data_IF_386571413578
#
_entry.id   IF_386571413578
#
_cell.length_a   1.000
_cell.length_b   1.000
_cell.length_c   1.000
_cell.angle_alpha   90.00
_cell.angle_beta   90.00
_cell.angle_gamma   90.00
#
_symmetry.space_group_name_H-M   'P 1'
#
loop_
_entity.id
_entity.type
_entity.pdbx_description
1 polymer ?
#
# COMPACT_ATOMS: atom_id res chain seq x y z
N UNK A 1 -23.74 10.39 0.83
CA UNK A 1 -22.39 10.50 0.43
C UNK A 1 -22.18 10.89 -1.01
N UNK A 2 -21.31 12.33 -0.75
CA UNK A 2 -21.11 12.58 -2.50
C UNK A 2 -20.68 11.99 -3.52
N UNK A 3 -20.83 11.54 -4.12
CA UNK A 3 -20.02 10.59 -5.49
C UNK A 3 -18.91 11.56 -5.76
N UNK A 4 -18.32 10.41 -6.10
CA UNK A 4 -16.58 10.64 -6.14
C UNK A 4 -16.48 10.68 -7.49
N UNK A 5 -16.28 12.14 -7.80
CA UNK A 5 -15.96 12.61 -9.27
C UNK A 5 -15.14 11.70 -9.83
N UNK A 6 -15.13 11.01 -11.09
CA UNK A 6 -14.10 10.34 -12.15
C UNK A 6 -13.62 10.85 -13.13
N UNK A 7 -12.73 10.18 -13.54
CA UNK A 7 -11.99 10.74 -14.75
C UNK A 7 -12.76 10.94 -16.24
N UNK A 8 -14.19 9.88 -15.84
CA UNK A 8 -14.90 9.93 -17.23
C UNK A 8 -15.76 11.27 -17.42
N UNK A 9 -16.26 11.50 -16.04
CA UNK A 9 -17.03 12.60 -15.60
C UNK A 9 -16.18 13.81 -16.32
N UNK A 10 -15.03 14.39 -16.41
CA UNK A 10 -14.21 14.96 -16.29
C UNK A 10 -14.17 15.28 -18.24
N UNK A 11 -14.07 13.97 -18.69
CA UNK A 11 -14.03 13.16 -20.35
C UNK A 11 -14.84 13.97 -20.86
N UNK A 12 -16.83 13.17 -20.27
CA UNK A 12 -17.51 13.63 -20.78
C UNK A 12 -17.99 15.64 -20.93
N UNK A 13 -17.37 16.15 -19.62
CA UNK A 13 -18.30 17.36 -19.72
C UNK A 13 -16.92 18.34 -20.29
N UNK A 14 -15.95 18.32 -20.43
CA UNK A 14 -15.06 18.96 -22.00
C UNK A 14 -14.71 18.50 -22.82
N UNK A 15 -15.76 16.72 -23.56
CA UNK A 15 -15.90 16.10 -24.80
C UNK A 15 -14.39 16.24 -25.23
N UNK A 16 -13.71 15.95 -24.17
CA UNK A 16 -12.28 15.60 -24.85
C UNK A 16 -12.10 13.81 -24.77
N UNK A 17 -11.17 13.00 -25.15
CA UNK A 17 -10.61 11.78 -25.18
C UNK A 17 -9.84 11.34 -23.37
N UNK A 18 -10.14 10.52 -22.94
CA UNK A 18 -9.68 9.76 -21.82
C UNK A 18 -8.00 10.40 -21.40
N UNK A 19 -7.48 9.71 -22.68
CA UNK A 19 -5.92 9.85 -22.78
C UNK A 19 -5.65 11.48 -22.84
N UNK A 20 -6.10 12.44 -23.22
CA UNK A 20 -5.85 13.53 -23.60
C UNK A 20 -5.95 14.11 -21.87
N UNK A 21 -6.90 13.92 -20.83
CA UNK A 21 -7.65 14.34 -19.97
C UNK A 21 -6.16 13.52 -19.00
N UNK A 22 -6.54 12.63 -19.01
CA UNK A 22 -5.09 11.56 -18.33
C UNK A 22 -3.67 11.87 -18.67
N UNK A 23 -3.46 12.80 -19.81
CA UNK A 23 -2.06 13.51 -20.07
C UNK A 23 -2.00 14.65 -19.06
N UNK A 24 -2.83 15.09 -19.11
CA UNK A 24 -2.77 16.64 -18.06
C UNK A 24 -2.42 16.05 -16.90
N UNK A 25 -3.41 15.04 -16.25
CA UNK A 25 -3.54 15.01 -15.00
C UNK A 25 -1.74 14.17 -14.41
N UNK A 26 -1.36 13.91 -15.63
CA UNK A 26 0.11 12.83 -15.45
C UNK A 26 1.11 14.04 -15.66
N UNK A 27 1.35 15.44 -15.96
CA UNK A 27 1.76 16.58 -16.40
C UNK A 27 2.63 16.29 -17.78
N UNK A 28 2.16 15.23 -18.59
CA UNK A 28 2.36 14.83 -19.49
C UNK A 28 2.11 15.68 -20.84
N UNK A 29 2.15 17.14 -20.72
CA UNK A 29 1.24 18.12 -21.62
C UNK A 29 1.85 18.64 -22.98
N UNK A 30 3.21 17.99 -22.86
CA UNK A 30 3.53 18.16 -24.74
C UNK A 30 3.23 17.77 -25.48
N UNK A 31 1.83 16.91 -25.37
CA UNK A 31 1.30 16.45 -26.49
C UNK A 31 -0.54 17.00 -26.65
N UNK A 32 -0.29 18.01 -25.64
CA UNK A 32 -1.53 18.60 -25.44
C UNK A 32 -1.89 20.17 -25.76
N UNK A 33 -3.04 20.89 -26.33
CA UNK A 33 -2.09 22.25 -26.56
C UNK A 33 -2.47 23.13 -24.90
N UNK A 34 -1.75 23.91 -24.96
CA UNK A 34 -1.82 25.02 -23.43
C UNK A 34 -3.30 25.35 -23.10
N UNK A 35 -3.89 25.52 -24.14
CA UNK A 35 -5.70 26.03 -23.81
C UNK A 35 -6.20 24.57 -23.09
N UNK A 36 -6.04 23.40 -24.10
CA UNK A 36 -6.94 22.17 -23.44
C UNK A 36 -6.24 22.48 -22.21
N UNK A 37 -5.22 21.90 -21.73
CA UNK A 37 -4.14 21.72 -20.36
C UNK A 37 -4.80 22.69 -19.36
N UNK A 38 -5.28 23.84 -19.31
CA UNK A 38 -5.51 25.04 -18.84
C UNK A 38 -7.29 24.60 -18.25
N UNK A 39 -8.37 24.21 -19.63
CA UNK A 39 -9.21 23.74 -19.25
C UNK A 39 -9.82 22.86 -18.72
N UNK A 40 -8.75 21.97 -18.71
CA UNK A 40 -8.85 20.26 -17.70
C UNK A 40 -8.30 20.50 -16.55
N UNK A 41 -7.56 21.68 -16.32
CA UNK A 41 -6.68 21.71 -15.07
C UNK A 41 -7.98 22.50 -13.97
N UNK A 42 -8.65 23.71 -14.94
CA UNK A 42 -9.31 24.58 -14.02
C UNK A 42 -10.63 23.41 -13.54
N UNK A 43 -10.84 22.84 -14.40
CA UNK A 43 -11.90 21.39 -14.18
C UNK A 43 -11.83 20.57 -13.10
N UNK A 44 -10.42 20.39 -13.16
CA UNK A 44 -10.09 19.28 -12.28
C UNK A 44 -9.95 20.15 -10.54
N UNK A 45 -9.97 21.05 -10.77
CA UNK A 45 -9.58 22.26 -9.64
C UNK A 45 -11.39 22.39 -9.22
N UNK A 46 -12.61 22.97 -10.21
CA UNK A 46 -14.21 23.04 -9.70
C UNK A 46 -14.67 21.87 -8.65
N UNK A 47 -14.35 20.46 -9.59
CA UNK A 47 -14.62 19.55 -9.09
C UNK A 47 -14.01 18.80 -7.66
N UNK A 48 -13.13 19.60 -7.58
CA UNK A 48 -12.16 18.66 -6.15
C UNK A 48 -11.80 17.15 -7.05
N UNK A 49 -11.27 16.90 -7.61
CA UNK A 49 -11.12 16.13 -8.39
C UNK A 49 -9.48 15.09 -7.84
N UNK A 50 -10.32 14.31 -7.26
CA UNK A 50 -8.79 13.28 -6.21
C UNK A 50 -8.57 12.64 -7.50
N UNK A 51 -7.44 12.31 -7.67
CA UNK A 51 -6.78 11.28 -8.20
C UNK A 51 -7.04 9.58 -7.79
N UNK A 52 -7.49 8.75 -8.82
CA UNK A 52 -7.59 7.16 -8.15
C UNK A 52 -6.08 6.67 -8.15
N UNK A 53 -6.04 6.51 -6.51
CA UNK A 53 -4.63 5.09 -6.56
C UNK A 53 -4.93 3.73 -7.49
N UNK A 54 -6.24 4.01 -7.85
CA UNK A 54 -6.51 2.47 -8.20
C UNK A 54 -5.91 2.32 -9.80
N UNK A 55 -6.00 3.86 -10.24
CA UNK A 55 -6.06 3.80 -11.90
C UNK A 55 -4.02 3.81 -12.14
N UNK A 56 -3.79 4.44 -11.14
CA UNK A 56 -2.22 4.44 -11.12
C UNK A 56 -1.70 3.10 -10.63
N UNK A 57 -1.86 2.48 -9.85
CA UNK A 57 -1.40 0.92 -9.70
C UNK A 57 -1.69 0.07 -10.86
N UNK A 58 -2.73 0.22 -11.81
CA UNK A 58 -3.02 -0.87 -12.86
C UNK A 58 -2.17 -0.51 -13.92
N UNK A 59 -1.55 1.07 -13.63
CA UNK A 59 -0.90 1.46 -15.06
C UNK A 59 0.81 1.43 -15.03
N UNK A 60 1.23 1.06 -14.16
CA UNK A 60 2.53 0.99 -13.33
C UNK A 60 2.86 -0.64 -12.92
N UNK A 61 2.06 -1.46 -12.16
CA UNK A 61 2.14 -2.56 -12.02
C UNK A 61 2.95 -2.47 -10.36
N UNK A 62 2.71 -1.41 -9.56
CA UNK A 62 3.16 -1.09 -8.40
C UNK A 62 2.74 -0.52 -7.60
N UNK A 63 1.81 -1.07 -6.33
CA UNK A 63 1.28 -0.35 -5.73
C UNK A 63 1.72 0.77 -4.72
N UNK A 64 3.10 1.00 -4.15
CA UNK A 64 3.47 1.77 -3.84
C UNK A 64 3.33 1.44 -2.51
N UNK A 65 2.70 0.50 -1.84
CA UNK A 65 2.27 -0.37 -0.66
C UNK A 65 3.41 -1.41 -0.14
N UNK A 66 4.21 -0.34 0.80
CA UNK A 66 4.51 -1.72 2.07
C UNK A 66 3.76 -2.41 3.03
N UNK A 67 3.54 -3.48 2.88
CA UNK A 67 2.74 -4.37 4.17
C UNK A 67 4.09 -4.76 5.48
N UNK A 68 3.96 -4.11 6.38
CA UNK A 68 4.31 -4.21 7.98
C UNK A 68 3.53 -5.04 8.94
N UNK A 69 3.15 -6.48 8.71
CA UNK A 69 2.84 -7.92 9.31
C UNK A 69 3.10 -7.95 11.01
N UNK A 70 2.57 -7.76 11.39
CA UNK A 70 3.07 -7.87 13.64
C UNK A 70 2.41 -8.93 14.04
N UNK A 71 3.20 -10.02 14.28
CA UNK A 71 2.41 -11.02 15.36
C UNK A 71 2.01 -10.93 16.03
N UNK A 72 0.40 -11.09 15.82
CA UNK A 72 -0.53 -10.97 17.52
C UNK A 72 -0.39 -12.38 18.19
N UNK A 73 0.38 -12.26 18.91
CA UNK A 73 1.05 -13.20 19.98
C UNK A 73 0.33 -13.29 20.98
N UNK A 74 -0.54 -14.53 21.22
CA UNK A 74 -1.07 -14.34 22.91
C UNK A 74 -1.06 -13.42 24.05
N UNK A 75 0.30 -13.59 24.20
CA UNK A 75 0.94 -12.89 25.18
C UNK A 75 0.63 -11.56 25.50
N UNK A 76 0.09 -10.94 24.46
CA UNK A 76 -0.35 -9.19 23.80
C UNK A 76 -1.67 -8.89 24.54
N UNK A 77 -2.48 -10.27 24.77
CA UNK A 77 -3.83 -10.49 24.63
C UNK A 77 -5.31 -9.64 24.03
N UNK A 78 -4.53 -8.74 22.80
CA UNK A 78 -5.20 -8.26 21.96
C UNK A 78 -4.85 -6.64 21.67
N UNK A 79 -3.57 -6.40 22.54
CA UNK A 79 -3.10 -5.18 22.65
C UNK A 79 -1.27 -5.27 22.21
N UNK A 80 -1.09 -5.69 20.95
CA UNK A 80 -0.31 -6.19 20.42
C UNK A 80 1.22 -4.81 19.96
N UNK A 81 -0.28 -3.65 19.39
CA UNK A 81 0.11 -2.51 19.09
C UNK A 81 0.44 -1.48 19.97
N UNK A 82 0.03 -1.80 21.39
CA UNK A 82 0.57 -0.95 22.36
C UNK A 82 2.28 -1.33 23.05
N UNK A 83 2.62 -2.28 22.86
CA UNK A 83 4.14 -2.78 22.76
C UNK A 83 4.68 -1.57 22.57
N UNK A 84 5.58 -1.40 23.57
CA UNK A 84 6.55 -0.27 23.55
C UNK A 84 7.12 -0.44 21.67
N UNK A 85 8.24 -1.57 21.80
CA UNK A 85 9.36 -1.43 21.31
C UNK A 85 8.40 -1.88 19.56
N UNK A 86 7.39 -2.52 19.42
CA UNK A 86 6.05 -2.91 18.35
C UNK A 86 6.33 -1.43 17.59
N UNK A 87 6.00 -0.71 18.74
CA UNK A 87 4.84 0.86 18.60
C UNK A 87 6.33 1.84 18.32
N UNK A 88 7.31 1.81 18.90
CA UNK A 88 8.97 2.43 18.16
C UNK A 88 9.18 1.78 17.28
N UNK A 89 9.16 0.72 16.56
CA UNK A 89 9.82 -0.28 15.60
C UNK A 89 8.43 0.45 14.32
N UNK A 90 7.36 0.67 14.33
CA UNK A 90 6.30 1.20 13.59
C UNK A 90 6.45 2.27 13.06
N UNK A 91 6.87 3.15 14.34
CA UNK A 91 7.23 4.57 13.55
C UNK A 91 8.47 4.90 13.36
N UNK A 92 9.60 4.00 13.35
CA UNK A 92 10.31 4.04 12.41
C UNK A 92 10.40 4.01 10.90
N UNK A 93 9.27 2.88 11.06
CA UNK A 93 9.53 2.14 9.87
C UNK A 93 8.07 3.18 8.84
N UNK A 94 7.31 3.96 9.54
CA UNK A 94 6.51 4.89 8.69
C UNK A 94 7.65 5.94 8.06
N UNK A 95 8.02 6.45 9.02
CA UNK A 95 8.83 7.79 8.90
C UNK A 95 10.15 7.61 7.01
N UNK A 96 10.54 6.26 7.23
CA UNK A 96 11.53 6.03 6.21
C UNK A 96 10.44 5.09 5.12
N UNK A 97 9.16 4.66 5.03
CA UNK A 97 8.43 4.25 3.72
C UNK A 97 7.68 5.18 3.35
N UNK A 98 7.82 6.31 4.40
CA UNK A 98 7.23 7.77 3.66
C UNK A 98 8.22 8.76 2.90
N UNK A 99 9.42 8.42 3.40
CA UNK A 99 10.52 8.81 2.89
C UNK A 99 11.03 8.19 1.61
N UNK A 100 11.01 7.53 1.15
CA UNK A 100 10.82 6.27 -0.13
C UNK A 100 9.78 6.73 -1.10
N UNK A 101 8.73 6.98 -0.31
CA UNK A 101 7.33 7.60 -0.92
C UNK A 101 6.39 6.62 -1.32
N UNK A 102 6.59 5.47 -0.10
CA UNK A 102 5.60 4.47 -0.37
C UNK A 102 4.39 4.86 0.85
N UNK A 103 3.57 3.43 0.78
CA UNK A 103 2.40 3.73 1.58
C UNK A 103 2.65 2.56 2.45
N UNK A 104 2.87 2.84 3.76
CA UNK A 104 3.01 1.70 4.89
C UNK A 104 1.29 1.60 5.14
N UNK A 105 1.35 -0.32 4.95
CA UNK A 105 -0.03 -1.25 5.85
C UNK A 105 0.49 -2.27 6.96
N UNK A 106 -0.25 -1.43 7.79
CA UNK A 106 -0.17 -2.78 9.01
C UNK A 106 -1.20 -3.38 8.91
N UNK A 107 -0.64 -5.02 9.65
CA UNK A 107 -1.52 -5.54 9.59
C UNK A 107 -1.06 -6.68 10.75
N UNK A 108 -1.99 -6.93 12.16
CA UNK A 108 -1.70 -8.17 13.09
C UNK A 108 -2.06 -9.38 12.10
N UNK A 109 -1.17 -10.29 12.48
CA UNK A 109 -1.52 -11.85 11.63
C UNK A 109 -0.60 -12.83 12.78
N UNK A 110 -1.80 -13.71 12.60
CA UNK A 110 -1.02 -15.11 13.70
C UNK A 110 -0.40 -16.04 12.82
N UNK A 111 -0.69 -15.99 11.47
CA UNK A 111 0.18 -17.09 10.97
C UNK A 111 0.62 -16.22 9.46
N UNK A 112 1.70 -17.36 8.92
CA UNK A 112 2.25 -17.21 7.82
C UNK A 112 1.24 -16.70 6.47
N UNK A 113 0.48 -17.90 6.52
CA UNK A 113 -0.19 -18.21 5.32
C UNK A 113 -1.13 -16.74 5.29
N UNK A 114 -1.47 -16.45 6.00
CA UNK A 114 -2.53 -14.80 5.70
C UNK A 114 -1.95 -13.51 5.29
N UNK A 115 -0.51 -14.00 5.48
CA UNK A 115 0.50 -13.24 5.34
C UNK A 115 0.47 -12.98 3.62
N UNK A 116 0.59 -14.02 3.26
CA UNK A 116 0.95 -14.32 1.43
C UNK A 116 -0.23 -14.03 1.10
N UNK A 117 -1.80 -14.78 1.38
CA UNK A 117 -3.04 -14.32 0.79
C UNK A 117 -2.85 -12.61 0.72
N UNK A 118 -3.30 -11.94 1.66
CA UNK A 118 -3.28 -10.65 2.44
C UNK A 118 -1.98 -9.42 1.18
N UNK A 119 -0.76 -9.54 1.52
CA UNK A 119 0.48 -9.21 0.19
C UNK A 119 -0.38 -9.48 -1.13
N UNK A 120 -0.46 -10.73 -1.94
CA UNK A 120 -0.83 -10.57 -2.63
C UNK A 120 -1.94 -10.35 -3.50
N UNK A 121 -3.40 -10.18 -2.01
CA UNK A 121 -4.52 -9.64 -2.71
C UNK A 121 -4.35 -8.06 -2.43
N UNK A 122 -2.76 -6.95 -2.18
CA UNK A 122 -3.07 -6.25 -2.16
C UNK A 122 -1.90 -5.85 -2.97
N UNK A 123 -1.30 -6.31 -4.01
CA UNK A 123 -0.33 -6.52 -4.82
C UNK A 123 0.95 -5.39 -3.87
N UNK A 124 1.43 -5.83 -2.92
CA UNK A 124 2.29 -5.17 -2.33
C UNK A 124 3.64 -5.88 -2.84
N UNK A 125 4.37 -3.88 -2.90
CA UNK A 125 5.59 -4.35 -3.31
C UNK A 125 7.07 -4.98 -2.73
N UNK A 126 6.46 -4.78 -1.08
CA UNK A 126 7.37 -5.29 -0.58
C UNK A 126 7.18 -5.34 1.17
N UNK A 127 6.91 -6.67 2.38
CA UNK A 127 6.68 -6.42 3.42
C UNK A 127 7.90 -6.76 4.33
N UNK A 128 7.42 -6.38 5.55
CA UNK A 128 8.53 -6.29 6.72
C UNK A 128 7.58 -7.55 7.69
N UNK A 129 8.32 -8.53 8.54
CA UNK A 129 7.66 -8.89 9.54
C UNK A 129 7.96 -8.67 10.47
N UNK A 130 7.30 -8.59 11.69
CA UNK A 130 7.66 -8.38 13.37
C UNK A 130 7.16 -9.63 13.89
N UNK A 131 8.22 -10.42 14.99
CA UNK A 131 7.73 -11.31 15.95
C UNK A 131 7.31 -12.56 15.46
N UNK A 132 7.65 -12.62 14.15
CA UNK A 132 7.49 -14.32 13.52
C UNK A 132 8.47 -15.64 13.97
N UNK A 133 8.27 -16.67 13.60
CA UNK A 133 8.65 -17.26 14.40
C UNK A 133 9.90 -17.89 12.81
N UNK A 134 11.00 -18.46 13.07
CA UNK A 134 12.12 -19.54 12.10
C UNK A 134 10.69 -20.14 11.10
N UNK A 135 9.90 -21.18 11.84
CA UNK A 135 8.91 -21.90 11.20
C UNK A 135 8.39 -21.10 9.57
N UNK A 136 7.72 -20.08 10.51
CA UNK A 136 7.01 -19.05 9.85
C UNK A 136 7.69 -18.28 8.45
N UNK A 137 8.79 -17.94 9.12
CA UNK A 137 10.05 -17.49 7.80
C UNK A 137 10.23 -18.41 6.67
N UNK A 138 10.08 -19.48 7.18
CA UNK A 138 10.89 -21.12 6.21
C UNK A 138 9.68 -20.80 5.04
N UNK A 139 8.58 -20.97 5.61
CA UNK A 139 7.13 -20.77 4.90
C UNK A 139 6.90 -19.53 4.02
N UNK A 140 7.32 -18.38 4.48
CA UNK A 140 7.24 -16.85 3.85
C UNK A 140 8.23 -17.31 2.47
N UNK A 141 9.48 -17.90 2.83
CA UNK A 141 10.82 -17.50 2.02
C UNK A 141 10.10 -18.78 0.85
N UNK A 142 9.46 -19.69 1.04
CA UNK A 142 8.90 -20.79 0.00
C UNK A 142 7.84 -20.52 -0.79
N UNK A 143 7.18 -19.23 -0.82
CA UNK A 143 5.56 -18.63 -1.22
C UNK A 143 5.59 -17.32 -1.46
N UNK A 144 6.46 -16.35 -0.69
CA UNK A 144 6.66 -15.01 -1.25
C UNK A 144 7.31 -14.93 -2.35
N UNK A 145 6.67 -14.03 -3.15
CA UNK A 145 7.13 -13.79 -4.82
C UNK A 145 8.02 -12.50 -4.42
N UNK A 146 7.70 -11.67 -4.17
CA UNK A 146 8.21 -10.11 -3.47
C UNK A 146 9.40 -10.38 -2.33
N UNK A 147 9.98 -8.79 -2.51
CA UNK A 147 11.24 -8.71 -1.19
C UNK A 147 10.13 -8.35 0.26
N UNK A 148 11.57 -9.22 1.19
CA UNK A 148 10.82 -9.26 2.59
C UNK A 148 11.51 -9.06 3.30
N UNK A 149 11.63 -8.17 4.76
CA UNK A 149 12.26 -8.18 5.80
C UNK A 149 11.91 -8.69 7.03
N UNK A 150 12.31 -9.79 7.80
CA UNK A 150 12.51 -10.03 9.16
C UNK A 150 12.38 -9.42 10.33
N UNK A 151 12.20 -8.81 11.32
CA UNK A 151 12.49 -8.15 12.16
C UNK A 151 11.98 -8.77 13.76
N UNK A 152 12.95 -8.68 14.53
CA UNK A 152 12.69 -9.50 15.62
C UNK A 152 12.25 -10.76 15.05
N UNK A 153 12.36 -11.56 14.57
CA UNK A 153 11.95 -12.90 14.39
C UNK A 153 12.55 -14.02 15.29
N UNK A 154 12.96 -13.98 16.16
CA UNK A 154 13.90 -15.25 17.14
C UNK A 154 12.38 -15.45 18.32
N UNK A 155 11.48 -15.38 18.23
CA UNK A 155 10.88 -16.21 18.73
C UNK A 155 11.05 -17.87 18.94
N UNK A 156 11.22 -18.43 19.39
CA UNK A 156 11.56 -20.08 19.69
C UNK A 156 10.48 -20.86 19.47
N UNK A 157 10.27 -21.60 18.64
CA UNK A 157 9.02 -22.66 18.38
C UNK A 157 8.27 -22.45 19.34
N UNK A 158 6.95 -22.32 19.63
CA UNK A 158 6.25 -22.97 20.42
C UNK A 158 6.53 -24.72 21.08
N UNK A 159 6.88 -25.08 21.85
CA UNK A 159 6.99 -25.98 22.66
C UNK A 159 5.34 -26.58 22.93
N UNK A 160 4.51 -26.96 22.11
CA UNK A 160 3.45 -27.84 22.10
C UNK A 160 3.51 -28.24 23.77
N UNK A 161 3.03 -28.05 24.87
CA UNK A 161 2.64 -28.88 25.86
C UNK A 161 1.69 -29.38 25.79
N UNK A 162 1.68 -30.63 26.58
CA UNK A 162 1.04 -32.01 26.88
C UNK A 162 0.08 -31.50 27.60
#
# INVERSE_FOLDING_TARGET
MAERVRICDIVEELGLSTATVSNVIHGKTGKVSAETAERVTALLEEREYIRSMAGILLARNSSRILGVFVNDHPKYEGHTLDDFFIASSLNFLSAEIERSGQFMMVKQAERAEEIVQFASMWNMDGIVVIGFCEQDYALLRSRMRIPFAVYDGLCRPRRSGF
#
